data_IF_426153894568
#
_entry.id   IF_426153894568
#
_cell.length_a   1.000
_cell.length_b   1.000
_cell.length_c   1.000
_cell.angle_alpha   90.00
_cell.angle_beta   90.00
_cell.angle_gamma   90.00
#
_symmetry.space_group_name_H-M   'P 1'
#
loop_
_entity.id
_entity.type
_entity.pdbx_description
1 polymer ?
#
# COMPACT_ATOMS: atom_id res chain seq x y z
N UNK A 1 -0.93 -13.48 6.13
CA UNK A 1 -0.92 -13.01 5.07
C UNK A 1 -0.32 -11.62 5.30
N UNK A 2 0.93 -11.51 4.44
CA UNK A 2 1.17 -9.94 4.51
C UNK A 2 1.01 -9.48 3.39
N UNK A 3 1.38 -7.95 2.76
CA UNK A 3 1.20 -7.64 1.69
C UNK A 3 1.98 -6.55 1.53
N UNK A 4 2.79 -6.22 0.40
CA UNK A 4 3.46 -5.18 -0.51
C UNK A 4 3.27 -4.22 -0.73
N UNK A 5 2.65 -3.34 -0.40
CA UNK A 5 2.60 -1.58 -1.06
C UNK A 5 3.89 -0.95 -1.40
N UNK A 6 3.83 -0.68 -2.52
CA UNK A 6 4.59 0.44 -2.93
C UNK A 6 4.16 1.52 -3.87
N UNK A 7 4.28 2.61 -3.75
CA UNK A 7 3.79 3.68 -4.06
C UNK A 7 5.10 4.80 -4.75
N UNK A 8 4.61 5.64 -5.60
CA UNK A 8 5.27 6.59 -6.46
C UNK A 8 5.36 7.91 -5.26
N UNK A 9 6.43 8.93 -4.86
CA UNK A 9 6.65 9.98 -4.36
C UNK A 9 7.51 10.60 -5.11
N UNK A 10 6.76 11.73 -6.14
CA UNK A 10 7.52 12.01 -7.60
C UNK A 10 8.62 11.21 -8.01
N UNK A 11 9.66 11.36 -8.19
CA UNK A 11 10.50 10.66 -8.92
C UNK A 11 11.25 9.20 -7.96
N UNK A 12 10.78 9.39 -6.45
CA UNK A 12 11.37 8.25 -5.79
C UNK A 12 10.19 7.34 -5.82
N UNK A 13 10.40 5.78 -5.80
CA UNK A 13 9.61 4.73 -5.40
C UNK A 13 9.60 4.48 -3.78
N UNK A 14 8.53 4.48 -2.45
CA UNK A 14 8.64 4.28 -1.52
C UNK A 14 7.97 2.32 -1.54
N UNK A 15 7.88 2.01 -0.50
CA UNK A 15 7.36 0.47 -0.22
C UNK A 15 7.02 0.06 1.10
N UNK A 16 6.02 -0.38 1.44
CA UNK A 16 5.65 -1.05 3.07
C UNK A 16 5.05 -2.17 3.02
N UNK A 17 5.42 -2.99 4.35
CA UNK A 17 4.83 -4.14 4.11
C UNK A 17 3.67 -4.35 5.56
N UNK A 18 2.40 -4.59 4.42
CA UNK A 18 1.51 -4.50 5.76
C UNK A 18 0.78 -6.07 6.22
N UNK A 19 0.25 -6.33 7.69
CA UNK A 19 -0.81 -7.08 7.32
C UNK A 19 -2.25 -7.32 6.79
N UNK A 20 -3.01 -8.14 6.34
CA UNK A 20 -4.48 -7.58 5.53
C UNK A 20 -5.28 -7.20 6.02
N UNK A 21 -4.89 -6.83 8.30
CA UNK A 21 -6.13 -6.30 8.58
C UNK A 21 -5.73 -4.70 8.65
N UNK A 22 -4.43 -4.40 8.48
CA UNK A 22 -3.90 -3.20 7.98
C UNK A 22 -4.08 -2.87 6.77
N UNK A 23 -3.87 -3.62 5.65
CA UNK A 23 -4.42 -3.01 4.43
C UNK A 23 -5.74 -2.70 4.03
N UNK A 24 -6.63 -3.18 5.05
CA UNK A 24 -8.09 -2.95 4.71
C UNK A 24 -8.46 -1.98 5.13
N UNK A 25 -7.68 -1.28 6.56
CA UNK A 25 -7.70 0.19 6.73
C UNK A 25 -7.25 1.20 6.33
N UNK A 26 -6.26 0.68 5.28
CA UNK A 26 -5.60 1.91 4.37
C UNK A 26 -6.32 1.92 2.97
N UNK A 27 -7.11 1.14 2.28
CA UNK A 27 -7.92 0.85 1.70
C UNK A 27 -9.37 1.73 1.76
N UNK A 28 -9.70 1.55 2.99
CA UNK A 28 -10.68 2.50 3.66
C UNK A 28 -10.69 3.96 3.91
N UNK A 29 -9.01 4.51 3.95
CA UNK A 29 -8.81 5.68 4.11
C UNK A 29 -8.87 5.85 2.74
N UNK A 30 -9.37 6.91 2.09
CA UNK A 30 -9.88 7.38 0.21
C UNK A 30 -8.89 8.35 0.51
N UNK A 31 -8.95 9.26 1.30
CA UNK A 31 -8.30 10.36 1.72
C UNK A 31 -6.25 10.50 0.83
N UNK A 32 -5.70 9.18 1.70
CA UNK A 32 -4.08 9.77 1.80
C UNK A 32 -3.28 8.39 0.24
N UNK A 33 -4.32 7.23 -0.19
CA UNK A 33 -3.89 6.43 -1.44
C UNK A 33 -4.47 6.35 -2.48
N UNK A 34 -5.19 7.52 -2.78
CA UNK A 34 -5.49 7.50 -4.44
C UNK A 34 -4.56 8.05 -5.29
N UNK A 35 -2.99 7.86 -4.53
CA UNK A 35 -1.48 8.40 -5.51
C UNK A 35 -1.11 6.93 -5.53
N UNK A 36 -1.37 6.05 -7.01
CA UNK A 36 -0.48 4.79 -7.60
C UNK A 36 0.17 3.89 -6.76
N UNK A 37 -0.62 3.38 -5.89
CA UNK A 37 0.07 2.21 -5.19
C UNK A 37 -0.36 1.08 -5.69
N UNK A 38 0.51 0.37 -5.48
CA UNK A 38 0.39 -1.05 -5.96
C UNK A 38 0.66 -1.91 -5.11
N UNK A 39 -0.59 -2.96 -4.58
CA UNK A 39 -0.57 -4.18 -3.70
C UNK A 39 0.03 -5.76 -4.27
N UNK A 40 0.77 -5.75 -3.76
CA UNK A 40 1.38 -7.23 -4.05
C UNK A 40 1.25 -8.26 -2.60
N UNK A 41 0.48 -8.96 -3.02
CA UNK A 41 0.45 -10.59 -1.83
C UNK A 41 1.34 -11.36 -1.80
N UNK A 42 2.05 -11.29 -0.63
CA UNK A 42 3.04 -12.38 0.05
C UNK A 42 2.30 -13.74 0.37
N UNK A 43 2.61 -14.69 -0.15
CA UNK A 43 2.79 -16.45 -0.06
C UNK A 43 3.28 -16.20 0.88
#
# INVERSE_FOLDING_TARGET
MDYLLTWIKGEEVDYRFVSADELEKLLANEEEEKNNCIVVSLH
#
